data_IF_690924547263
#
_entry.id   IF_690924547263
#
_cell.length_a   1.000
_cell.length_b   1.000
_cell.length_c   1.000
_cell.angle_alpha   90.00
_cell.angle_beta   90.00
_cell.angle_gamma   90.00
#
_symmetry.space_group_name_H-M   'P 1'
#
loop_
_entity.id
_entity.type
_entity.pdbx_description
1 polymer ?
#
# COMPACT_ATOMS: atom_id res chain seq x y z
N UNK A 1 -11.82 1.50 7.84
CA UNK A 1 -10.34 1.35 7.43
C UNK A 1 -9.28 1.59 8.59
N UNK A 2 -9.02 0.29 9.10
CA UNK A 2 -7.77 0.37 10.43
C UNK A 2 -6.60 0.19 9.31
N UNK A 3 -5.36 0.51 10.29
CA UNK A 3 -4.26 0.34 9.67
C UNK A 3 -4.29 -1.16 8.79
N UNK A 4 -4.93 -2.35 9.43
CA UNK A 4 -4.36 -3.51 9.18
C UNK A 4 -5.32 -3.77 7.91
N UNK A 5 -6.46 -2.98 8.04
CA UNK A 5 -7.72 -3.34 6.63
C UNK A 5 -7.13 -2.28 5.41
N UNK A 6 -6.39 -0.69 5.77
CA UNK A 6 -5.84 -0.33 4.94
C UNK A 6 -4.60 -1.03 4.29
N UNK A 7 -3.46 -1.39 4.88
CA UNK A 7 -2.95 -2.87 4.31
C UNK A 7 -2.77 -4.13 3.81
N UNK A 8 -4.08 -4.39 4.46
CA UNK A 8 -4.73 -5.41 3.52
C UNK A 8 -4.77 -4.81 2.02
N UNK A 9 -5.50 -3.58 1.98
CA UNK A 9 -5.93 -3.05 0.93
C UNK A 9 -4.88 -3.02 0.07
N UNK A 10 -3.84 -2.13 0.83
CA UNK A 10 -2.42 -1.73 -0.56
C UNK A 10 -2.08 -2.90 -0.91
N UNK A 11 -2.13 -4.25 -0.35
CA UNK A 11 -1.66 -5.27 -0.91
C UNK A 11 -2.39 -5.83 -1.86
N UNK A 12 -3.28 -6.14 -1.53
CA UNK A 12 -4.41 -6.56 -2.50
C UNK A 12 -4.63 -5.95 -3.85
N UNK A 13 -4.37 -4.53 -3.85
CA UNK A 13 -4.58 -3.44 -4.72
C UNK A 13 -3.12 -3.82 -6.01
N UNK A 14 -1.81 -3.95 -5.00
CA UNK A 14 -1.02 -4.13 -6.04
C UNK A 14 -0.46 -5.00 -6.24
N UNK A 15 -1.50 -6.22 -6.43
CA UNK A 15 -0.85 -7.79 -6.93
C UNK A 15 -1.30 -7.62 -8.41
N UNK A 16 -2.10 -6.52 -8.58
CA UNK A 16 -3.06 -6.57 -10.17
C UNK A 16 -3.60 -7.37 -10.50
N UNK A 17 -3.55 -8.76 -9.82
CA UNK A 17 -4.30 -9.84 -9.76
C UNK A 17 -4.89 -10.16 -8.76
N UNK A 18 -6.08 -11.20 -9.04
CA UNK A 18 -6.66 -11.70 -7.58
C UNK A 18 -5.45 -12.25 -6.23
N UNK A 19 -5.52 -12.25 -5.45
CA UNK A 19 -4.73 -12.99 -4.47
C UNK A 19 -5.08 -14.04 -3.44
N UNK A 20 -4.82 -15.17 -2.88
CA UNK A 20 -5.13 -15.83 -1.79
C UNK A 20 -4.67 -15.13 -0.99
N UNK A 21 -5.48 -15.85 0.37
CA UNK A 21 -5.01 -15.39 1.66
C UNK A 21 -3.52 -15.62 2.03
N UNK A 22 -3.23 -16.59 1.65
CA UNK A 22 -1.42 -17.40 1.88
C UNK A 22 -0.63 -16.03 1.51
N UNK A 23 -0.56 -15.93 0.41
CA UNK A 23 0.27 -14.53 -0.40
C UNK A 23 -0.05 -13.41 0.48
N UNK A 24 -1.20 -13.16 0.48
CA UNK A 24 -1.50 -11.77 1.50
C UNK A 24 -0.95 -12.01 2.83
N UNK A 25 -1.16 -13.19 3.56
CA UNK A 25 -0.61 -13.17 4.92
C UNK A 25 1.19 -13.13 5.07
N UNK A 26 1.58 -13.38 3.50
CA UNK A 26 2.83 -13.29 4.02
C UNK A 26 3.56 -11.77 3.25
N UNK A 27 3.11 -11.41 2.78
CA UNK A 27 3.17 -9.66 2.21
C UNK A 27 2.70 -8.70 3.81
N UNK A 28 1.74 -9.35 4.79
CA UNK A 28 0.89 -8.52 5.48
C UNK A 28 2.46 -8.48 6.74
N UNK A 29 3.12 -9.95 6.88
CA UNK A 29 4.32 -10.63 8.03
C UNK A 29 5.42 -9.72 7.88
N UNK A 30 5.77 -9.11 6.32
CA UNK A 30 6.76 -8.89 6.53
C UNK A 30 6.75 -7.20 6.49
N UNK A 31 5.29 -6.43 6.35
CA UNK A 31 5.44 -5.07 6.57
C UNK A 31 5.50 -5.16 7.91
N UNK A 32 4.35 -5.63 8.95
CA UNK A 32 4.32 -5.61 10.44
C UNK A 32 5.17 -5.64 11.07
N UNK A 33 6.54 -6.65 10.06
CA UNK A 33 8.08 -7.46 11.17
C UNK A 33 6.89 -8.30 12.18
N UNK A 34 5.53 -8.41 12.28
CA UNK A 34 5.30 -9.56 13.28
C UNK A 34 4.13 -10.50 12.55
N UNK A 35 3.63 -11.45 12.84
CA UNK A 35 3.04 -12.70 12.74
C UNK A 35 1.64 -12.42 12.92
N UNK A 36 0.40 -11.37 11.79
CA UNK A 36 -0.34 -11.04 12.04
C UNK A 36 -1.29 -12.18 12.51
N UNK A 37 -1.99 -12.35 13.01
CA UNK A 37 -3.09 -13.63 13.72
C UNK A 37 -3.57 -14.03 12.07
N UNK A 38 -3.90 -15.06 11.40
CA UNK A 38 -4.84 -15.49 10.65
C UNK A 38 -5.96 -15.18 10.95
N UNK A 39 -6.78 -15.18 11.69
CA UNK A 39 -8.02 -15.23 12.38
C UNK A 39 -8.44 -13.75 12.23
N UNK A 40 -7.03 -12.63 12.68
CA UNK A 40 -7.50 -11.24 12.43
C UNK A 40 -7.50 -10.79 11.30
N UNK A 41 -6.67 -11.02 10.49
CA UNK A 41 -6.63 -10.98 8.79
C UNK A 41 -7.91 -11.50 8.31
N UNK A 42 -8.55 -12.76 8.68
CA UNK A 42 -10.02 -13.09 8.31
C UNK A 42 -10.87 -12.18 8.55
N UNK A 43 -10.61 -12.19 9.74
CA UNK A 43 -11.73 -11.29 10.66
C UNK A 43 -11.90 -9.55 9.48
N UNK A 44 -10.43 -8.96 9.36
CA UNK A 44 -10.68 -7.50 8.52
C UNK A 44 -11.14 -7.49 7.34
N UNK A 45 -10.46 -8.87 6.59
CA UNK A 45 -11.15 -9.39 5.34
C UNK A 45 -12.34 -9.39 4.93
N UNK A 46 -13.25 -9.92 6.38
CA UNK A 46 -14.55 -10.23 5.52
C UNK A 46 -15.01 -8.73 5.84
N UNK A 47 -14.73 -8.18 7.16
CA UNK A 47 -15.15 -6.97 6.66
C UNK A 47 -15.36 -5.77 6.07
N UNK A 48 -13.88 -5.97 5.66
CA UNK A 48 -13.83 -4.85 4.07
C UNK A 48 -14.85 -5.63 3.11
N UNK A 49 -15.10 -7.01 2.52
CA UNK A 49 -16.16 -7.49 1.77
C UNK A 49 -17.88 -6.80 2.03
N UNK A 50 -17.75 -6.97 3.29
CA UNK A 50 -18.92 -6.14 3.37
C UNK A 50 -19.31 -5.58 3.45
N UNK A 51 -18.38 -4.29 3.83
CA UNK A 51 -18.07 -3.13 3.07
C UNK A 51 -17.99 -2.41 1.53
N UNK A 52 -17.82 -3.73 1.07
CA UNK A 52 -17.19 -3.29 -0.72
C UNK A 52 -16.05 -3.30 -0.91
N UNK A 53 -15.20 -2.96 -0.04
CA UNK A 53 -13.86 -2.46 -0.66
C UNK A 53 -12.80 -3.24 -1.21
N UNK A 54 -13.50 -4.55 -0.83
CA UNK A 54 -12.82 -5.86 -1.57
C UNK A 54 -13.76 -6.95 -1.87
N UNK A 55 -13.53 -7.76 -3.23
CA UNK A 55 -14.71 -8.22 -3.57
C UNK A 55 -13.89 -9.89 -3.82
N UNK A 56 -14.31 -11.11 -3.76
CA UNK A 56 -13.78 -12.35 -3.96
C UNK A 56 -14.52 -13.07 -5.61
N UNK A 57 -13.03 -13.23 -5.75
CA UNK A 57 -13.22 -13.73 -7.32
C UNK A 57 -12.77 -15.27 -6.95
N UNK A 58 -13.31 -16.23 -6.77
CA UNK A 58 -12.58 -17.42 -6.65
C UNK A 58 -11.73 -17.82 -5.90
N UNK A 59 -12.11 -17.67 -4.31
CA UNK A 59 -11.49 -17.87 -3.51
C UNK A 59 -10.69 -16.44 -3.40
N UNK A 60 -10.15 -15.86 -3.98
CA UNK A 60 -9.26 -14.59 -4.24
C UNK A 60 -9.95 -13.69 -4.04
N UNK A 61 -8.83 -12.53 -3.74
CA UNK A 61 -9.54 -11.08 -3.29
C UNK A 61 -8.89 -10.34 -3.94
N UNK A 62 -9.78 -9.13 -4.83
CA UNK A 62 -9.90 -8.19 -5.66
C UNK A 62 -10.13 -7.22 -5.11
N UNK A 63 -9.30 -5.70 -5.08
CA UNK A 63 -9.53 -4.50 -5.05
C UNK A 63 -10.80 -3.80 -5.50
N UNK A 64 -11.76 -3.44 -4.76
CA UNK A 64 -12.99 -2.31 -5.82
C UNK A 64 -12.43 -0.91 -6.06
N UNK A 65 -13.24 -0.53 -6.67
CA UNK A 65 -13.37 0.99 -6.89
C UNK A 65 -13.27 1.82 -5.93
N UNK A 66 -14.49 1.65 -4.80
CA UNK A 66 -14.98 2.08 -3.78
C UNK A 66 -13.65 1.60 -3.02
N UNK A 67 -13.82 1.13 -2.51
CA UNK A 67 -12.52 0.60 -1.54
C UNK A 67 -10.92 1.29 -2.34
N UNK A 68 -10.39 1.75 -3.27
CA UNK A 68 -9.52 2.31 -3.84
C UNK A 68 -10.03 3.60 -3.32
N UNK A 69 -11.14 4.35 -3.22
CA UNK A 69 -11.55 5.44 -2.71
C UNK A 69 -11.44 6.00 -1.69
N UNK A 70 -11.88 5.34 -0.82
CA UNK A 70 -11.70 4.89 0.49
C UNK A 70 -9.81 5.26 0.76
N UNK A 71 -9.23 4.11 0.48
CA UNK A 71 -7.58 4.05 0.76
C UNK A 71 -6.61 5.29 -0.01
N UNK A 72 -7.24 5.63 -0.91
CA UNK A 72 -6.54 6.99 -1.42
C UNK A 72 -6.88 8.09 -0.11
N UNK A 73 -7.84 8.28 0.29
CA UNK A 73 -8.19 9.41 1.60
C UNK A 73 -7.48 9.38 2.11
N UNK A 74 -7.51 7.82 2.69
CA UNK A 74 -6.50 7.81 3.92
C UNK A 74 -4.81 7.99 3.65
N UNK A 75 -4.20 7.27 2.52
CA UNK A 75 -2.71 7.77 1.95
C UNK A 75 -2.39 8.77 1.85
N UNK A 76 -3.43 9.89 1.12
CA UNK A 76 -3.33 11.25 1.42
C UNK A 76 -3.00 11.81 2.57
N UNK A 77 -3.63 11.25 3.53
CA UNK A 77 -3.61 11.62 5.04
C UNK A 77 -2.23 11.45 5.42
N UNK A 78 -1.89 9.89 5.45
CA UNK A 78 -0.45 9.41 5.60
C UNK A 78 0.78 10.08 4.96
N UNK A 79 0.75 10.29 3.86
CA UNK A 79 2.00 11.40 2.99
C UNK A 79 1.81 12.64 4.19
N UNK A 80 0.94 13.23 3.74
CA UNK A 80 0.65 14.76 4.29
C UNK A 80 0.92 14.45 5.97
N UNK A 81 0.97 13.77 6.60
CA UNK A 81 1.46 13.20 8.24
C UNK A 81 3.05 13.21 8.14
N UNK A 82 3.28 12.45 7.47
CA UNK A 82 5.18 12.31 7.36
C UNK A 82 5.46 13.12 6.79
N UNK A 83 4.91 14.23 5.83
CA UNK A 83 5.61 15.52 5.10
C UNK A 83 5.30 16.54 6.38
N UNK A 84 4.59 16.25 7.44
CA UNK A 84 4.12 17.19 8.57
C UNK A 84 3.45 18.88 7.77
N UNK A 85 3.00 18.07 6.92
CA UNK A 85 2.55 19.53 5.73
C UNK A 85 3.52 20.22 5.29
N UNK A 86 4.91 20.01 5.33
CA UNK A 86 5.97 20.77 4.70
C UNK A 86 6.07 20.49 3.09
N UNK A 87 5.68 19.45 2.49
CA UNK A 87 6.27 19.15 1.48
C UNK A 87 8.00 18.38 1.40
N UNK A 88 8.57 18.59 2.20
CA UNK A 88 9.42 18.07 2.90
C UNK A 88 9.97 17.04 1.74
N UNK A 89 8.80 15.62 1.69
CA UNK A 89 9.09 13.98 0.99
C UNK A 89 9.18 14.79 -0.68
N UNK A 90 8.30 15.67 -1.11
CA UNK A 90 8.61 15.92 -2.48
C UNK A 90 10.12 16.77 -2.76
N UNK A 91 10.41 17.34 -2.02
CA UNK A 91 11.84 18.48 -1.99
C UNK A 91 12.88 17.09 -2.14
N UNK A 92 12.79 16.01 -0.99
CA UNK A 92 14.16 15.27 -0.95
C UNK A 92 13.96 14.46 -2.44
N UNK A 93 12.72 14.23 -2.76
CA UNK A 93 12.38 13.67 -4.61
C UNK A 93 13.02 14.10 -5.34
N UNK A 94 12.70 15.65 -5.44
CA UNK A 94 13.87 16.46 -6.44
C UNK A 94 14.86 16.40 -6.18
N UNK A 95 15.61 16.60 -5.39
CA UNK A 95 16.79 17.04 -4.82
C UNK A 95 18.01 15.51 -5.36
N UNK A 96 16.70 14.10 -5.21
CA UNK A 96 17.47 13.11 -5.37
C UNK A 96 18.03 12.69 -6.99
N UNK A 97 16.89 13.48 -7.71
CA UNK A 97 16.47 13.33 -9.05
C UNK A 97 17.87 14.46 -9.55
N UNK A 98 17.96 15.70 -9.05
CA UNK A 98 19.22 16.39 -9.32
C UNK A 98 20.59 15.86 -9.21
N UNK A 99 20.59 15.29 -8.11
CA UNK A 99 22.44 14.49 -7.95
C UNK A 99 22.38 13.15 -8.86
N UNK A 100 21.27 12.71 -9.57
CA UNK A 100 21.45 11.86 -10.38
C UNK A 100 21.73 12.30 -11.76
N UNK A 101 21.62 13.34 -12.19
CA UNK A 101 21.81 13.84 -13.67
C UNK A 101 23.28 14.80 -12.95
N UNK A 102 23.34 15.21 -11.74
CA UNK A 102 24.76 15.71 -11.89
C UNK A 102 25.87 14.97 -11.40
N UNK A 103 25.44 13.43 -11.16
CA UNK A 103 26.26 12.34 -11.68
C UNK A 103 26.63 11.61 -12.39
N UNK A 104 25.85 11.90 -13.48
CA UNK A 104 25.63 11.57 -15.01
C UNK A 104 26.54 12.70 -15.20
N UNK A 105 26.21 13.78 -15.50
CA UNK A 105 27.16 14.92 -16.04
C UNK A 105 28.87 14.69 -15.62
N UNK A 106 29.26 14.36 -14.11
CA UNK A 106 30.45 14.41 -13.28
C UNK A 106 31.16 13.13 -13.94
N UNK A 107 30.00 11.88 -14.74
CA UNK A 107 31.29 10.77 -14.77
C UNK A 107 30.72 10.72 -16.28
N UNK A 108 30.19 11.46 -17.12
CA UNK A 108 30.47 10.80 -18.68
C UNK A 108 29.54 10.12 -19.16
N UNK A 109 29.09 9.53 -18.82
CA UNK A 109 28.39 8.29 -19.63
C UNK A 109 27.17 8.37 -20.71
N UNK A 110 27.61 8.29 -21.92
CA UNK A 110 26.64 8.38 -22.64
C UNK A 110 26.98 7.17 -23.66
#
# INVERSE_FOLDING_TARGET
MTVVELAIFIAVYRAAQPIGADVLSNILGRWFESVVGPDDIAGAVTNMVERGWLVMIGGRLMATQDGRRVASHLMNGVIRMLDQGTRLIDVALMMSVLRLTKGELDNGNL
#
